data_IF_313783330861
#
_entry.id   IF_313783330861
#
_cell.length_a   1.000
_cell.length_b   1.000
_cell.length_c   1.000
_cell.angle_alpha   90.00
_cell.angle_beta   90.00
_cell.angle_gamma   90.00
#
_symmetry.space_group_name_H-M   'P 1'
#
loop_
_entity.id
_entity.type
_entity.pdbx_description
1 polymer ?
#
# COMPACT_ATOMS: atom_id res chain seq x y z
N UNK A 1 7.20 12.94 0.19
CA UNK A 1 7.97 13.78 1.31
C UNK A 1 8.13 13.71 2.26
N UNK A 2 7.07 13.70 2.92
CA UNK A 2 6.85 13.62 4.76
C UNK A 2 7.84 12.16 4.98
N UNK A 3 7.35 11.58 4.74
CA UNK A 3 7.98 10.12 5.08
C UNK A 3 9.27 9.70 4.82
N UNK A 4 9.96 10.60 3.80
CA UNK A 4 11.11 10.86 3.17
C UNK A 4 12.35 11.82 4.32
N UNK A 5 11.96 12.54 5.03
CA UNK A 5 12.52 14.09 5.78
C UNK A 5 11.97 13.51 7.27
N UNK A 6 11.42 12.37 7.78
CA UNK A 6 11.00 12.07 9.12
C UNK A 6 11.90 11.65 9.60
N UNK A 7 12.53 12.40 11.41
CA UNK A 7 13.55 11.80 11.35
C UNK A 7 13.59 10.05 11.83
N UNK A 8 12.41 9.61 12.18
CA UNK A 8 11.67 8.38 12.03
C UNK A 8 12.19 7.33 11.25
N UNK A 9 12.70 7.98 10.04
CA UNK A 9 13.57 7.26 8.56
C UNK A 9 14.62 7.29 8.82
N UNK A 10 14.93 8.57 8.91
CA UNK A 10 16.56 9.33 8.65
C UNK A 10 17.66 8.61 9.55
N UNK A 11 16.75 8.20 10.72
CA UNK A 11 18.20 8.02 12.21
C UNK A 11 17.96 6.72 12.31
N UNK A 12 16.86 6.26 11.98
CA UNK A 12 16.63 4.48 11.74
C UNK A 12 16.26 3.97 10.90
N UNK A 13 16.73 2.51 11.10
CA UNK A 13 16.90 1.93 9.66
C UNK A 13 14.65 1.26 9.83
N UNK A 14 14.23 1.71 9.02
CA UNK A 14 12.70 1.43 9.23
C UNK A 14 12.72 0.48 7.94
N UNK A 15 11.91 -0.62 8.02
CA UNK A 15 11.61 -1.45 7.14
C UNK A 15 10.86 -0.81 6.03
N UNK A 16 10.58 -1.74 5.00
CA UNK A 16 9.81 -1.32 3.72
C UNK A 16 8.27 -1.30 4.05
N UNK A 17 8.43 -1.79 5.10
CA UNK A 17 6.49 -2.32 5.55
C UNK A 17 5.97 -0.69 5.70
N UNK A 18 7.22 0.37 6.20
CA UNK A 18 6.49 1.79 6.19
C UNK A 18 5.89 2.20 4.68
N UNK A 19 6.44 2.00 3.72
CA UNK A 19 5.97 2.26 2.14
C UNK A 19 4.61 2.29 1.99
N UNK A 20 4.30 0.76 2.45
CA UNK A 20 2.81 0.55 2.26
C UNK A 20 1.93 1.56 1.72
N UNK A 21 1.62 2.22 2.92
CA UNK A 21 0.66 3.76 3.11
C UNK A 21 0.94 4.60 1.99
N UNK A 22 2.42 4.99 1.86
CA UNK A 22 2.50 6.32 1.54
C UNK A 22 3.53 6.34 0.33
N UNK A 23 3.96 5.84 -0.70
CA UNK A 23 4.21 5.35 -2.23
C UNK A 23 3.32 4.61 -2.84
N UNK A 24 2.26 5.19 -3.90
CA UNK A 24 2.26 4.16 -5.61
C UNK A 24 2.65 3.14 -5.42
N UNK A 25 4.04 3.56 -5.77
CA UNK A 25 5.07 2.39 -6.01
C UNK A 25 4.66 0.71 -5.59
N UNK A 26 3.56 0.44 -4.05
CA UNK A 26 3.65 -0.03 -2.95
C UNK A 26 3.58 -1.59 -4.25
N UNK A 27 2.35 -1.17 -4.24
CA UNK A 27 2.19 -2.58 -4.96
C UNK A 27 2.68 -3.09 -6.41
N UNK A 28 3.55 -2.30 -7.18
CA UNK A 28 4.29 -2.82 -8.02
C UNK A 28 5.75 -3.30 -7.52
N UNK A 29 6.23 -2.98 -6.30
CA UNK A 29 7.91 -3.54 -5.58
C UNK A 29 6.85 -4.84 -4.71
N UNK A 30 5.85 -4.80 -4.28
CA UNK A 30 4.87 -5.91 -3.72
C UNK A 30 4.97 -7.05 -5.00
N UNK A 31 4.68 -6.98 -6.34
CA UNK A 31 4.60 -7.71 -7.08
C UNK A 31 5.83 -7.79 -7.99
N UNK A 32 7.28 -7.01 -7.83
CA UNK A 32 8.16 -7.37 -7.89
C UNK A 32 9.16 -8.63 -6.80
N UNK A 33 8.87 -8.05 -5.91
CA UNK A 33 10.07 -8.40 -4.75
C UNK A 33 9.48 -9.39 -4.02
N UNK A 34 7.67 -9.97 -3.80
CA UNK A 34 7.26 -10.38 -3.21
C UNK A 34 6.91 -9.86 -1.75
N UNK A 35 5.25 -10.20 -1.21
CA UNK A 35 5.03 -9.47 0.47
C UNK A 35 6.39 -9.30 1.43
N UNK A 36 6.84 -10.54 1.44
CA UNK A 36 7.67 -10.56 2.65
C UNK A 36 9.25 -9.68 2.46
N UNK A 37 9.53 -9.69 1.38
CA UNK A 37 10.89 -9.15 0.77
C UNK A 37 11.25 -8.23 0.72
N UNK A 38 10.01 -7.19 0.55
CA UNK A 38 8.95 -5.94 0.32
C UNK A 38 8.95 -5.46 1.67
N UNK A 39 9.00 -6.29 2.50
CA UNK A 39 8.05 -5.72 4.13
C UNK A 39 9.45 -5.62 5.21
N UNK A 40 10.33 -6.65 4.35
CA UNK A 40 11.68 -6.44 5.51
C UNK A 40 12.50 -5.70 4.79
N UNK A 41 12.89 -5.56 3.40
CA UNK A 41 13.52 -4.59 2.91
C UNK A 41 14.04 -3.17 3.65
N UNK A 42 15.04 -2.91 3.92
CA UNK A 42 14.97 -1.37 4.66
C UNK A 42 14.64 -0.65 3.71
N UNK A 43 13.63 0.68 4.37
CA UNK A 43 13.23 1.41 3.61
C UNK A 43 14.59 2.39 2.74
N UNK A 44 15.24 2.57 3.19
CA UNK A 44 16.59 3.42 2.71
C UNK A 44 17.05 2.28 1.59
N UNK A 45 17.00 1.73 1.30
CA UNK A 45 17.43 0.46 -0.18
C UNK A 45 16.06 0.57 -1.07
N UNK A 46 15.05 1.13 -0.82
CA UNK A 46 13.72 1.71 -1.88
C UNK A 46 13.50 2.99 -1.81
N UNK A 47 14.00 3.84 -1.35
CA UNK A 47 13.68 5.18 -1.15
C UNK A 47 13.30 5.85 -2.54
N UNK A 48 14.44 5.79 -3.48
CA UNK A 48 14.79 6.25 -4.72
C UNK A 48 14.16 5.68 -6.20
N UNK A 49 13.39 4.68 -5.44
CA UNK A 49 12.25 3.53 -6.28
C UNK A 49 10.76 4.90 -6.10
N UNK A 50 10.85 5.16 -5.15
CA UNK A 50 9.34 5.89 -4.81
C UNK A 50 9.12 7.28 -4.84
N UNK A 51 8.81 7.78 -6.19
CA UNK A 51 8.37 8.83 -6.84
C UNK A 51 7.45 9.69 -6.48
N UNK A 52 6.34 8.39 -6.16
CA UNK A 52 4.80 9.37 -5.82
C UNK A 52 4.52 8.85 -4.48
N UNK A 53 3.82 9.80 -3.77
CA UNK A 53 3.07 9.23 -2.62
C UNK A 53 1.46 9.10 -3.51
N UNK A 54 0.46 9.22 -2.39
CA UNK A 54 -0.29 8.43 -2.85
C UNK A 54 -1.06 8.78 -4.26
N UNK A 55 -1.87 7.99 -4.81
CA UNK A 55 -1.93 8.37 -6.29
C UNK A 55 -3.35 7.90 -6.79
N UNK A 56 -4.24 8.03 -7.68
CA UNK A 56 -5.10 7.73 -8.42
C UNK A 56 -5.31 6.17 -8.21
N UNK A 57 -3.73 5.52 -8.88
CA UNK A 57 -3.92 3.95 -8.79
C UNK A 57 -3.76 3.40 -7.71
N UNK A 58 -3.69 3.86 -6.51
CA UNK A 58 -4.10 2.81 -5.50
C UNK A 58 -5.19 2.91 -5.12
N UNK A 59 -6.06 3.49 -5.57
CA UNK A 59 -8.13 2.96 -4.92
C UNK A 59 -8.39 2.75 -6.32
N UNK A 60 -7.99 3.23 -7.55
CA UNK A 60 -8.85 3.51 -9.14
C UNK A 60 -7.70 1.93 -10.09
N UNK A 61 -9.15 1.73 -10.38
CA UNK A 61 -8.22 0.64 -11.94
C UNK A 61 -8.42 1.55 -12.95
N UNK A 62 -7.24 1.29 -13.67
CA UNK A 62 -6.49 2.65 -14.34
C UNK A 62 -7.51 2.49 -15.71
N UNK A 63 -7.90 1.24 -16.56
CA UNK A 63 -9.05 1.18 -17.38
C UNK A 63 -10.52 1.15 -17.40
N UNK A 64 -10.98 1.34 -15.89
CA UNK A 64 -12.58 1.08 -15.97
C UNK A 64 -12.52 2.11 -14.86
N UNK A 65 -11.75 3.13 -14.39
CA UNK A 65 -11.90 4.04 -12.96
C UNK A 65 -12.73 3.26 -12.07
N UNK A 66 -12.99 1.89 -11.41
CA UNK A 66 -13.62 1.63 -10.53
C UNK A 66 -13.04 1.42 -9.10
N UNK A 67 -13.34 1.44 -8.23
CA UNK A 67 -12.26 1.21 -7.09
C UNK A 67 -12.12 -0.36 -6.83
N UNK A 68 -11.37 -0.46 -6.15
CA UNK A 68 -10.34 -1.30 -6.34
C UNK A 68 -9.27 -1.07 -5.16
N UNK A 69 -8.92 -2.24 -4.41
CA UNK A 69 -7.92 -2.94 -3.24
C UNK A 69 -6.52 -3.32 -3.79
N UNK A 70 -5.65 -1.92 -3.41
CA UNK A 70 -3.98 -2.71 -3.74
C UNK A 70 -3.46 -3.16 -3.07
N UNK A 71 -3.49 -3.02 -1.49
CA UNK A 71 -2.80 -3.41 -0.28
C UNK A 71 -3.09 -4.91 0.20
N UNK A 72 -2.23 -5.71 -0.38
CA UNK A 72 -2.80 -7.65 0.29
C UNK A 72 -3.46 -7.35 1.40
N UNK A 73 -2.20 -6.44 3.07
CA UNK A 73 -2.71 -6.65 4.31
C UNK A 73 -3.99 -6.28 4.98
N UNK A 74 -4.79 -5.47 3.50
CA UNK A 74 -6.20 -4.91 3.96
C UNK A 74 -6.96 -6.19 3.82
N UNK A 75 -6.94 -6.79 2.71
CA UNK A 75 -7.66 -8.00 2.26
C UNK A 75 -7.35 -9.15 3.22
N UNK A 76 -6.50 -8.95 3.40
CA UNK A 76 -6.41 -9.93 4.37
C UNK A 76 -6.89 -9.90 5.80
N UNK A 77 -6.64 -8.96 6.40
CA UNK A 77 -7.65 -8.22 7.90
C UNK A 77 -8.82 -8.47 7.53
N UNK A 78 -9.58 -8.23 6.28
CA UNK A 78 -10.84 -8.41 6.04
C UNK A 78 -11.05 -10.01 5.98
N UNK A 79 -10.77 -10.94 5.15
CA UNK A 79 -10.70 -12.55 5.39
C UNK A 79 -10.42 -12.72 6.71
N UNK A 80 -9.68 -12.40 7.52
CA UNK A 80 -9.46 -12.98 8.61
C UNK A 80 -10.62 -12.38 9.97
N UNK A 81 -11.62 -11.36 9.14
CA UNK A 81 -13.00 -10.61 9.73
C UNK A 81 -14.35 -11.67 9.41
N UNK A 82 -13.95 -12.68 7.95
CA UNK A 82 -15.02 -13.13 8.03
C UNK A 82 -15.86 -12.41 6.64
N UNK A 83 -15.23 -11.02 5.89
CA UNK A 83 -15.68 -10.50 5.26
C UNK A 83 -15.18 -10.56 3.91
N UNK A 84 -15.63 -11.23 2.89
CA UNK A 84 -15.18 -11.42 1.45
C UNK A 84 -15.08 -10.19 0.54
N UNK A 85 -13.85 -9.27 0.40
CA UNK A 85 -14.28 -8.02 -0.25
C UNK A 85 -14.27 -8.42 -1.69
N UNK A 86 -14.35 -9.29 -2.09
CA UNK A 86 -14.93 -9.22 -3.69
C UNK A 86 -16.72 -8.80 -3.85
N UNK A 87 -17.42 -9.32 -2.63
CA UNK A 87 -18.65 -9.01 -2.62
C UNK A 87 -19.11 -7.76 -2.06
N UNK A 88 -18.18 -7.29 -1.92
CA UNK A 88 -18.04 -5.78 -1.32
C UNK A 88 -19.20 -5.09 -2.21
N UNK A 89 -20.04 -3.71 -0.95
CA UNK A 89 -21.08 -3.40 -2.18
C UNK A 89 -20.06 -1.94 -2.75
N UNK A 90 -20.97 -1.07 -3.30
CA UNK A 90 -20.32 0.44 -3.86
C UNK A 90 -20.17 0.93 -2.57
N UNK A 91 -21.02 1.16 -1.55
CA UNK A 91 -20.88 1.80 -0.24
C UNK A 91 -19.74 1.44 0.79
N UNK A 92 -19.46 0.10 0.52
CA UNK A 92 -18.47 -0.49 1.51
C UNK A 92 -17.08 -0.33 0.66
N UNK A 93 -16.85 0.03 -0.76
CA UNK A 93 -15.93 -0.30 -1.06
C UNK A 93 -15.16 1.56 -1.38
N UNK A 94 -16.18 2.64 -0.81
CA UNK A 94 -15.90 3.48 -0.79
C UNK A 94 -15.51 3.87 0.59
N UNK A 95 -15.57 3.31 1.22
CA UNK A 95 -14.73 3.06 3.06
C UNK A 95 -13.13 2.53 2.63
N UNK A 96 -13.52 0.73 2.14
CA UNK A 96 -12.25 0.29 2.24
C UNK A 96 -11.74 0.73 1.41
N UNK A 97 -11.20 1.31 0.32
CA UNK A 97 -10.15 2.28 -0.48
C UNK A 97 -8.85 2.99 0.58
N UNK A 98 -9.87 3.83 1.27
CA UNK A 98 -9.44 4.35 2.58
C UNK A 98 -8.97 3.67 3.81
N UNK A 99 -9.45 2.45 3.94
CA UNK A 99 -8.92 1.44 4.84
C UNK A 99 -7.64 0.83 4.37
N UNK A 100 -7.27 0.81 3.21
CA UNK A 100 -5.86 0.16 3.27
C UNK A 100 -4.66 1.18 3.62
N UNK A 101 -5.13 2.42 4.68
CA UNK A 101 -3.92 3.18 4.96
C UNK A 101 -4.00 3.13 6.27
#
# INVERSE_FOLDING_TARGET
IDQRNTQRVQVANQPGACINCHAAEAPLLIAEMGWEAFNSTPYNDLKDRLHFGSSCADCHDPQTMALRITRPALVNALAKRGVDVTQASRQEMRSYVCAQC
#
